data_IF_820534350335
#
_entry.id   IF_820534350335
#
_cell.length_a   1.000
_cell.length_b   1.000
_cell.length_c   1.000
_cell.angle_alpha   90.00
_cell.angle_beta   90.00
_cell.angle_gamma   90.00
#
_symmetry.space_group_name_H-M   'P 1'
#
loop_
_entity.id
_entity.type
_entity.pdbx_description
1 polymer ?
#
# COMPACT_ATOMS: atom_id res chain seq x y z
N UNK A 1 9.11 7.78 11.23
CA UNK A 1 9.58 7.13 12.76
C UNK A 1 10.63 6.70 13.09
N UNK A 2 11.63 7.83 13.64
CA UNK A 2 12.92 7.83 13.47
C UNK A 2 13.17 6.89 15.23
N UNK A 3 14.04 5.90 15.35
CA UNK A 3 14.31 5.14 16.51
C UNK A 3 15.78 5.87 16.98
N UNK A 4 16.05 6.61 17.76
CA UNK A 4 17.30 7.46 18.47
C UNK A 4 18.20 5.98 19.18
N UNK A 5 19.14 5.86 19.12
CA UNK A 5 20.37 5.43 19.18
C UNK A 5 20.52 5.56 20.88
N UNK A 6 19.66 6.58 21.28
CA UNK A 6 19.81 6.70 22.82
C UNK A 6 19.88 6.13 23.56
N UNK A 7 20.56 5.78 25.02
CA UNK A 7 20.26 4.83 25.65
C UNK A 7 18.75 4.90 26.56
N UNK A 8 17.94 4.03 26.28
CA UNK A 8 16.51 4.12 26.50
C UNK A 8 16.49 4.05 28.36
N UNK A 9 16.32 5.60 28.81
CA UNK A 9 15.70 5.81 29.83
C UNK A 9 14.32 5.42 30.00
N UNK A 10 14.08 4.23 30.91
CA UNK A 10 13.02 3.91 31.65
C UNK A 10 12.14 5.12 31.75
N UNK A 11 10.85 4.92 31.21
CA UNK A 11 9.80 6.15 31.05
C UNK A 11 9.16 5.94 32.53
N UNK A 12 8.71 6.95 33.40
CA UNK A 12 7.82 6.27 34.32
C UNK A 12 6.26 7.05 33.46
N UNK A 13 5.45 5.99 34.49
CA UNK A 13 3.76 6.75 34.24
C UNK A 13 2.82 6.60 35.61
N UNK A 14 2.58 7.38 36.10
CA UNK A 14 2.58 8.04 37.79
C UNK A 14 2.90 7.08 38.72
N UNK A 15 4.80 7.40 38.64
CA UNK A 15 5.48 6.77 39.26
C UNK A 15 5.91 5.54 38.81
N UNK A 16 5.39 4.84 38.42
CA UNK A 16 5.79 2.97 37.51
C UNK A 16 6.24 3.08 36.49
N UNK A 17 7.67 2.37 36.53
CA UNK A 17 8.69 2.12 35.58
C UNK A 17 8.13 1.37 34.27
N UNK A 18 7.53 2.06 33.63
CA UNK A 18 7.43 1.59 32.11
C UNK A 18 7.91 0.12 31.81
N UNK A 19 7.26 -1.07 31.35
CA UNK A 19 8.59 -2.06 30.56
C UNK A 19 8.81 -1.97 29.29
N UNK A 20 9.93 -1.74 29.11
CA UNK A 20 10.65 -1.91 27.74
C UNK A 20 10.69 -2.71 26.95
N UNK A 21 9.88 -2.87 25.95
CA UNK A 21 9.58 -3.33 25.33
C UNK A 21 10.50 -3.88 23.71
N UNK A 22 11.55 -4.70 23.32
CA UNK A 22 11.81 -4.71 22.24
C UNK A 22 11.54 -4.74 20.69
N UNK A 23 10.40 -5.26 20.51
CA UNK A 23 9.21 -5.65 19.52
C UNK A 23 7.91 -5.02 20.28
N UNK A 24 6.95 -4.25 20.16
CA UNK A 24 5.57 -3.97 20.32
C UNK A 24 5.20 -3.85 18.71
N UNK A 25 3.57 -4.84 19.28
CA UNK A 25 2.95 -5.08 18.06
C UNK A 25 1.85 -3.75 18.08
N UNK A 26 1.66 -2.64 17.46
CA UNK A 26 0.42 -2.04 18.06
C UNK A 26 -0.62 -2.86 16.00
N UNK A 27 -2.25 -2.47 16.76
CA UNK A 27 -3.01 -3.40 15.82
C UNK A 27 -2.34 -3.56 14.31
N UNK A 28 -1.85 -4.20 14.07
CA UNK A 28 -0.93 -4.68 12.37
C UNK A 28 0.55 -4.13 12.05
N UNK A 29 1.14 -3.28 13.15
CA UNK A 29 2.00 -2.67 12.65
C UNK A 29 3.57 -2.88 14.10
N UNK A 30 4.40 -3.13 13.87
CA UNK A 30 5.74 -3.30 14.30
C UNK A 30 6.91 -2.15 14.73
N UNK A 31 6.87 -1.89 15.56
CA UNK A 31 7.70 -0.86 15.45
C UNK A 31 9.07 -0.76 15.08
N UNK A 32 9.64 -2.12 14.80
CA UNK A 32 11.27 -2.01 14.24
C UNK A 32 11.78 -1.42 12.68
N UNK A 33 10.49 -1.01 12.13
CA UNK A 33 10.08 -0.33 10.84
C UNK A 33 10.54 -1.50 9.49
N UNK A 34 10.45 -2.82 9.46
CA UNK A 34 10.75 -3.89 8.64
C UNK A 34 9.30 -4.08 8.07
N UNK A 35 8.74 -2.97 6.79
CA UNK A 35 7.81 -3.38 6.13
C UNK A 35 7.98 -4.69 5.60
N UNK A 36 8.49 -6.02 5.48
CA UNK A 36 8.82 -6.92 4.80
C UNK A 36 7.65 -8.37 5.55
N UNK A 37 8.58 -8.03 7.24
CA UNK A 37 7.67 -8.38 8.28
C UNK A 37 5.86 -8.16 8.40
N UNK A 38 6.20 -6.79 8.34
CA UNK A 38 4.37 -6.30 8.12
C UNK A 38 3.46 -6.85 7.34
N UNK A 39 4.09 -6.90 5.89
CA UNK A 39 3.33 -7.33 4.72
C UNK A 39 3.04 -9.16 4.79
N UNK A 40 4.50 -9.74 5.74
CA UNK A 40 4.57 -11.51 5.54
C UNK A 40 3.22 -11.42 6.64
N UNK A 41 3.01 -10.26 8.06
CA UNK A 41 2.11 -10.89 9.14
C UNK A 41 0.87 -10.60 8.25
N UNK A 42 0.33 -9.42 7.82
CA UNK A 42 -0.85 -9.19 7.09
C UNK A 42 -1.39 -10.75 5.86
N UNK A 43 -0.50 -10.74 5.51
CA UNK A 43 -0.10 -11.99 4.51
C UNK A 43 -0.46 -13.24 4.99
N UNK A 44 -0.42 -13.69 6.76
CA UNK A 44 -0.17 -14.65 7.11
C UNK A 44 -1.69 -14.91 7.70
N UNK A 45 -2.51 -13.43 8.23
CA UNK A 45 -3.26 -13.21 8.97
C UNK A 45 -4.51 -13.38 7.56
N UNK A 46 -4.45 -12.70 6.80
CA UNK A 46 -5.44 -12.80 5.61
C UNK A 46 -5.14 -14.28 5.26
N UNK A 47 -4.24 -15.28 4.94
CA UNK A 47 -4.43 -16.65 4.34
C UNK A 47 -5.10 -17.42 6.01
N UNK A 48 -4.74 -16.79 7.28
CA UNK A 48 -5.82 -18.08 8.08
C UNK A 48 -7.27 -17.62 8.13
N UNK A 49 -7.15 -15.94 8.00
CA UNK A 49 -8.92 -16.04 7.35
C UNK A 49 -9.68 -16.64 6.57
N UNK A 50 -9.13 -17.01 5.18
CA UNK A 50 -8.99 -17.39 4.08
C UNK A 50 -9.47 -18.93 4.66
N UNK A 51 -8.60 -19.00 4.77
CA UNK A 51 -8.43 -21.02 5.73
C UNK A 51 -9.62 -21.16 6.59
N UNK A 52 -9.87 -20.70 7.57
CA UNK A 52 -11.27 -20.41 8.50
C UNK A 52 -12.63 -20.73 7.49
N UNK A 53 -12.69 -20.00 6.63
CA UNK A 53 -13.77 -20.05 6.00
C UNK A 53 -13.85 -20.92 4.82
N UNK A 54 -12.69 -21.91 4.92
CA UNK A 54 -12.93 -22.99 3.52
C UNK A 54 -14.16 -23.87 3.96
N UNK A 55 -14.20 -24.67 4.57
CA UNK A 55 -15.28 -25.60 4.89
C UNK A 55 -16.95 -24.97 4.90
N UNK A 56 -17.09 -23.94 5.05
CA UNK A 56 -18.57 -23.19 5.10
C UNK A 56 -18.74 -22.36 3.68
N UNK A 57 -17.88 -21.77 3.03
CA UNK A 57 -18.12 -20.78 2.13
C UNK A 57 -17.18 -21.43 1.05
N UNK A 58 -15.81 -21.58 0.85
CA UNK A 58 -15.24 -21.66 -0.43
C UNK A 58 -15.69 -23.24 -0.87
N UNK A 59 -15.47 -24.66 -0.30
CA UNK A 59 -15.97 -25.67 -0.93
C UNK A 59 -17.68 -25.91 -0.78
N UNK A 60 -18.31 -24.69 -0.76
CA UNK A 60 -19.84 -24.76 -1.08
C UNK A 60 -19.79 -24.77 -2.66
N UNK A 61 -21.36 -25.06 -2.96
CA UNK A 61 -21.78 -24.58 -4.05
C UNK A 61 -22.71 -23.04 -4.49
N UNK A 62 -21.43 -23.04 -3.58
CA UNK A 62 -22.15 -20.89 -3.97
C UNK A 62 -21.20 -20.12 -5.02
N UNK A 63 -22.37 -18.77 -5.52
CA UNK A 63 -21.30 -18.23 -6.91
C UNK A 63 -20.11 -17.73 -6.38
N UNK A 64 -19.56 -18.04 -7.93
CA UNK A 64 -17.90 -17.40 -7.18
C UNK A 64 -18.22 -15.81 -6.93
N UNK A 65 -19.28 -15.02 -7.84
CA UNK A 65 -19.74 -13.51 -6.93
C UNK A 65 -19.93 -13.31 -5.76
N UNK A 66 -20.29 -14.05 -5.13
CA UNK A 66 -20.57 -14.54 -3.77
C UNK A 66 -19.12 -14.48 -2.64
N UNK A 67 -18.57 -15.59 -3.13
CA UNK A 67 -17.15 -16.11 -3.03
C UNK A 67 -16.53 -14.59 -3.21
N UNK A 68 -16.57 -13.61 -4.14
CA UNK A 68 -15.51 -12.83 -4.63
C UNK A 68 -15.79 -11.60 -3.40
N UNK A 69 -17.26 -11.34 -3.86
CA UNK A 69 -17.53 -10.22 -2.36
C UNK A 69 -16.95 -10.45 -1.06
N UNK A 70 -17.43 -11.78 -0.18
CA UNK A 70 -16.75 -12.07 1.00
C UNK A 70 -15.37 -12.02 0.81
N UNK A 71 -14.25 -12.06 -0.09
CA UNK A 71 -13.20 -11.93 -0.30
C UNK A 71 -12.66 -10.52 0.01
N UNK A 72 -13.45 -9.61 -0.86
CA UNK A 72 -13.22 -8.33 -0.96
C UNK A 72 -13.61 -7.81 -0.23
N UNK A 73 -14.48 -8.11 1.12
CA UNK A 73 -14.92 -7.42 2.15
C UNK A 73 -13.94 -7.58 3.40
N UNK A 74 -14.16 -8.95 3.49
CA UNK A 74 -13.17 -9.73 4.41
C UNK A 74 -11.80 -10.03 4.91
N UNK A 75 -11.35 -10.73 3.58
CA UNK A 75 -9.73 -11.46 3.87
C UNK A 75 -8.84 -9.91 3.06
N UNK A 76 -9.43 -9.33 1.86
CA UNK A 76 -9.05 -8.20 1.51
C UNK A 76 -8.14 -7.03 2.57
N UNK A 77 -9.28 -6.80 2.94
CA UNK A 77 -8.77 -5.70 4.02
C UNK A 77 -7.70 -6.11 5.24
N UNK A 78 -7.67 -7.13 5.57
CA UNK A 78 -6.94 -7.91 6.37
C UNK A 78 -5.61 -7.71 5.88
N UNK A 79 -5.50 -8.25 4.54
CA UNK A 79 -4.19 -8.06 3.95
C UNK A 79 -3.64 -6.59 3.93
N UNK A 80 -4.29 -5.40 3.50
CA UNK A 80 -4.33 -4.49 3.08
C UNK A 80 -3.68 -3.27 4.00
N UNK A 81 -4.64 -3.72 5.38
CA UNK A 81 -3.75 -3.19 6.78
C UNK A 81 -3.09 -2.42 6.71
N UNK A 82 -3.16 -0.90 7.51
CA UNK A 82 -1.75 0.12 7.08
C UNK A 82 -1.23 0.00 5.89
N UNK A 83 -1.11 -0.23 4.62
CA UNK A 83 -0.91 -0.29 3.04
C UNK A 83 -0.31 0.89 3.10
N UNK A 84 -1.30 1.91 3.91
CA UNK A 84 -0.69 3.40 3.39
C UNK A 84 0.46 3.83 3.58
N UNK A 85 0.76 3.31 4.99
CA UNK A 85 2.35 3.17 5.58
C UNK A 85 3.74 3.19 4.99
N UNK A 86 3.04 1.75 4.17
CA UNK A 86 4.45 1.14 3.61
C UNK A 86 5.26 2.24 2.47
N UNK A 87 6.37 1.91 3.04
CA UNK A 87 7.70 2.42 1.91
C UNK A 87 8.42 0.74 1.24
N UNK A 88 7.55 0.04 1.00
CA UNK A 88 8.27 -1.18 0.54
C UNK A 88 8.74 -1.28 -0.70
N UNK A 89 9.95 -2.01 -0.69
CA UNK A 89 10.48 -2.04 -2.26
C UNK A 89 9.43 -3.24 -2.97
N UNK A 90 9.40 -3.15 -4.55
CA UNK A 90 8.49 -3.97 -5.74
C UNK A 90 8.80 -5.12 -5.02
N UNK A 91 9.51 -6.09 -4.26
CA UNK A 91 9.96 -7.72 -4.17
C UNK A 91 9.34 -7.75 -3.26
N UNK A 92 8.50 -7.21 -2.27
CA UNK A 92 7.90 -6.93 -0.75
C UNK A 92 6.62 -7.30 -2.11
N UNK A 93 6.20 -6.36 -2.46
CA UNK A 93 4.99 -5.59 -3.39
C UNK A 93 4.33 -7.04 -4.00
N UNK A 94 5.31 -7.45 -4.75
CA UNK A 94 5.36 -8.82 -5.49
C UNK A 94 4.57 -10.06 -4.41
N UNK A 95 5.17 -10.29 -3.46
CA UNK A 95 4.86 -11.44 -2.59
C UNK A 95 3.29 -10.94 -2.34
N UNK A 96 3.08 -9.72 -1.84
CA UNK A 96 1.27 -9.60 -1.39
C UNK A 96 0.74 -9.66 -2.44
N UNK A 97 0.80 -9.18 -3.82
CA UNK A 97 0.52 -9.91 -5.02
C UNK A 97 0.47 -11.36 -5.51
N UNK A 98 1.01 -12.56 -5.50
CA UNK A 98 1.51 -13.33 -5.17
C UNK A 98 0.35 -14.63 -4.57
N UNK A 99 0.33 -13.65 -2.74
CA UNK A 99 -0.24 -14.22 -1.82
C UNK A 99 -2.27 -14.14 -2.26
N UNK A 100 -2.30 -12.79 -2.84
CA UNK A 100 -3.82 -12.58 -3.16
C UNK A 100 -3.58 -13.86 -5.14
N UNK A 101 -2.78 -14.01 -5.59
CA UNK A 101 -3.33 -14.72 -6.61
C UNK A 101 -3.33 -16.25 -6.01
N UNK A 102 -2.70 -16.91 -4.98
CA UNK A 102 -2.60 -18.43 -4.49
C UNK A 102 -4.31 -18.42 -3.60
N UNK A 103 -4.87 -17.02 -3.28
CA UNK A 103 -6.11 -17.12 -2.49
C UNK A 103 -7.35 -17.05 -3.50
N UNK A 104 -7.35 -16.56 -4.62
CA UNK A 104 -8.11 -16.40 -5.85
C UNK A 104 -7.80 -17.72 -6.67
N UNK A 105 -6.73 -18.41 -6.96
CA UNK A 105 -6.96 -19.63 -7.22
C UNK A 105 -7.67 -20.69 -6.26
N UNK A 106 -8.08 -21.14 -5.06
CA UNK A 106 -8.41 -21.70 -4.47
C UNK A 106 -10.18 -21.08 -4.41
N UNK A 107 -10.14 -19.86 -4.69
CA UNK A 107 -11.60 -19.53 -4.16
C UNK A 107 -12.07 -19.94 -5.64
N UNK A 108 -11.56 -19.89 -6.92
CA UNK A 108 -12.24 -20.52 -8.47
C UNK A 108 -11.98 -21.83 -7.98
N UNK A 109 -11.59 -22.16 -7.42
CA UNK A 109 -11.29 -24.34 -7.18
C UNK A 109 -10.33 -24.86 -8.10
N UNK A 110 -9.37 -24.14 -8.50
CA UNK A 110 -8.08 -24.41 -8.99
C UNK A 110 -7.15 -25.12 -7.85
N UNK A 111 -6.30 -26.41 -8.14
CA UNK A 111 -5.87 -26.93 -7.31
C UNK A 111 -5.32 -28.01 -7.85
N UNK A 112 -3.94 -28.47 -7.53
CA UNK A 112 -3.30 -29.46 -8.15
C UNK A 112 -3.99 -30.62 -8.88
N UNK A 113 -4.04 -31.19 -9.95
CA UNK A 113 -2.80 -30.87 -10.59
C UNK A 113 -3.61 -29.83 -11.68
N UNK A 114 -4.85 -29.21 -11.47
CA UNK A 114 -5.06 -28.13 -12.26
C UNK A 114 -4.79 -26.88 -12.26
N UNK A 115 -3.78 -26.49 -13.74
CA UNK A 115 -3.06 -25.31 -13.49
C UNK A 115 -3.70 -24.42 -14.39
N UNK A 116 -3.47 -23.10 -13.54
CA UNK A 116 -4.12 -22.09 -13.91
C UNK A 116 -2.67 -20.63 -14.01
N UNK A 117 -2.69 -20.22 -15.05
CA UNK A 117 -1.60 -19.04 -15.64
C UNK A 117 -2.25 -17.80 -15.17
N UNK A 118 -1.42 -16.79 -14.56
CA UNK A 118 -2.16 -15.30 -14.11
C UNK A 118 -2.50 -15.00 -14.96
N UNK A 119 -2.78 -15.03 -16.08
CA UNK A 119 -3.51 -14.33 -17.12
C UNK A 119 -4.52 -14.56 -17.16
N UNK A 120 -5.32 -16.13 -17.19
CA UNK A 120 -5.82 -16.43 -17.13
C UNK A 120 -7.03 -16.46 -15.68
N UNK A 121 -6.29 -16.16 -14.74
CA UNK A 121 -7.02 -16.29 -13.22
C UNK A 121 -7.87 -14.67 -13.61
N UNK A 122 -6.46 -14.02 -14.20
CA UNK A 122 -7.28 -12.39 -14.07
C UNK A 122 -8.35 -12.08 -14.93
N UNK A 123 -8.40 -12.72 -15.93
CA UNK A 123 -9.32 -12.56 -16.99
C UNK A 123 -10.40 -13.41 -16.11
N UNK A 124 -10.41 -15.03 -16.16
CA UNK A 124 -11.79 -15.23 -15.30
C UNK A 124 -12.33 -14.21 -13.70
N UNK A 125 -11.69 -13.93 -12.98
CA UNK A 125 -11.72 -13.07 -11.86
C UNK A 125 -12.48 -11.26 -12.08
N UNK A 126 -11.77 -10.75 -13.78
CA UNK A 126 -12.48 -9.60 -14.05
C UNK A 126 -14.00 -9.64 -14.48
N UNK A 127 -14.13 -11.33 -15.27
CA UNK A 127 -15.39 -11.46 -15.61
C UNK A 127 -16.42 -11.66 -14.51
N UNK A 128 -16.00 -12.27 -12.71
CA UNK A 128 -16.37 -12.18 -12.01
C UNK A 128 -16.75 -10.98 -11.22
N UNK A 129 -15.98 -10.40 -11.48
CA UNK A 129 -15.82 -8.75 -10.57
C UNK A 129 -16.51 -7.99 -11.53
N UNK A 130 -16.48 -8.12 -12.57
CA UNK A 130 -17.17 -7.14 -13.22
C UNK A 130 -19.17 -7.22 -13.11
N UNK A 131 -19.18 -8.71 -13.18
CA UNK A 131 -21.00 -8.96 -13.30
C UNK A 131 -21.51 -8.85 -11.97
N UNK A 132 -20.39 -9.05 -10.95
CA UNK A 132 -20.28 -8.66 -9.06
C UNK A 132 -20.58 -7.04 -9.18
N UNK A 133 -20.43 -5.97 -9.96
CA UNK A 133 -19.91 -5.25 -9.93
C UNK A 133 -21.31 -3.89 -10.60
N UNK A 134 -21.83 -4.89 -11.61
CA UNK A 134 -22.93 -4.18 -12.29
C UNK A 134 -22.23 -3.45 -13.24
N UNK A 135 -21.20 -4.00 -13.90
CA UNK A 135 -20.08 -3.03 -15.06
C UNK A 135 -19.70 -1.88 -14.38
N UNK A 136 -19.45 -1.79 -12.95
CA UNK A 136 -18.92 -0.38 -12.51
C UNK A 136 -17.42 -0.45 -12.76
N UNK A 137 -17.36 -1.52 -12.35
CA UNK A 137 -15.74 -1.66 -12.55
C UNK A 137 -15.20 -3.21 -13.33
N UNK A 138 -13.72 -2.61 -14.73
CA UNK A 138 -13.78 -3.59 -15.68
C UNK A 138 -12.67 -4.59 -15.15
N UNK A 139 -11.61 -4.37 -14.25
CA UNK A 139 -10.84 -4.77 -13.57
C UNK A 139 -10.52 -5.18 -12.21
N UNK A 140 -10.18 -6.35 -11.63
CA UNK A 140 -9.62 -6.20 -9.78
C UNK A 140 -8.14 -5.62 -9.80
N UNK A 141 -8.43 -4.45 -9.23
CA UNK A 141 -6.71 -3.99 -8.93
C UNK A 141 -5.79 -4.78 -7.87
N UNK A 142 -4.65 -5.37 -8.98
CA UNK A 142 -3.86 -6.15 -7.87
C UNK A 142 -3.55 -5.28 -6.18
N UNK A 143 -3.43 -5.63 -5.32
CA UNK A 143 -2.85 -5.78 -3.58
C UNK A 143 -1.64 -4.30 -3.62
N UNK A 144 -0.55 -4.79 -4.71
CA UNK A 144 0.36 -3.87 -4.92
C UNK A 144 -0.01 -2.51 -5.43
N UNK A 145 -0.90 -2.05 -6.57
CA UNK A 145 -1.32 -1.20 -7.00
C UNK A 145 -2.28 -0.39 -6.33
N UNK A 146 -3.08 -1.36 -5.39
CA UNK A 146 -4.35 -0.86 -4.25
C UNK A 146 -3.33 -0.10 -3.09
N UNK A 147 -1.95 -0.43 -2.70
CA UNK A 147 -0.98 -0.02 -1.61
C UNK A 147 -0.88 1.66 -2.31
N UNK A 148 -0.48 1.47 -3.32
CA UNK A 148 -0.29 3.14 -4.03
C UNK A 148 -0.97 4.32 -4.21
N UNK A 149 -2.85 3.72 -4.36
CA UNK A 149 -4.03 4.24 -4.58
C UNK A 149 -3.98 4.43 -2.74
N UNK A 150 -3.87 3.75 -1.84
CA UNK A 150 -4.27 4.07 -0.37
C UNK A 150 -3.15 4.98 -0.01
N UNK A 151 -2.02 4.41 -0.34
CA UNK A 151 -0.71 6.09 -0.12
C UNK A 151 -0.76 7.11 -0.36
N UNK A 152 -1.33 7.20 -1.40
CA UNK A 152 -1.46 8.30 -2.19
C UNK A 152 -2.71 9.43 -1.69
N UNK A 153 -4.09 8.28 -1.22
CA UNK A 153 -4.79 8.38 -0.62
C UNK A 153 -4.90 9.46 1.01
N UNK A 154 -4.12 8.84 1.47
CA UNK A 154 -3.61 8.88 2.54
C UNK A 154 -2.44 10.30 2.65
N UNK A 155 -1.68 10.59 1.83
CA UNK A 155 -0.86 12.21 1.82
C UNK A 155 -2.34 13.20 1.09
N UNK A 156 -3.19 12.54 0.31
CA UNK A 156 -3.32 13.63 -0.11
C UNK A 156 -4.63 14.34 1.13
N UNK A 157 -5.06 13.21 2.32
CA UNK A 157 -5.49 13.88 3.32
C UNK A 157 -4.88 14.30 4.37
N UNK A 158 -3.22 13.85 4.76
CA UNK A 158 -2.39 14.66 5.23
C UNK A 158 -2.46 16.57 4.49
N UNK A 159 -2.45 16.30 3.99
CA UNK A 159 -1.60 17.79 3.13
C UNK A 159 -2.90 18.70 3.19
N UNK A 160 -4.61 18.03 3.44
CA UNK A 160 -5.38 18.71 3.63
C UNK A 160 -6.05 18.91 5.33
N UNK A 161 -4.59 18.92 5.99
CA UNK A 161 -4.80 19.07 7.57
C UNK A 161 -4.00 20.20 7.62
N UNK A 162 -4.86 21.29 8.37
CA UNK A 162 -3.87 22.46 9.11
C UNK A 162 -2.89 21.80 9.33
N UNK A 163 -2.25 23.45 8.81
CA UNK A 163 -0.27 22.91 9.08
C UNK A 163 0.43 22.99 10.07
N UNK A 164 -0.30 23.38 11.46
CA UNK A 164 -0.29 23.27 12.70
C UNK A 164 -0.38 21.43 13.49
N UNK A 165 -0.49 20.59 12.54
CA UNK A 165 -1.14 19.31 13.14
C UNK A 165 0.26 18.34 13.08
N UNK A 166 0.63 17.67 13.52
CA UNK A 166 1.94 16.86 14.55
C UNK A 166 2.03 16.24 12.87
N UNK A 167 1.43 15.60 12.25
CA UNK A 167 1.70 14.84 10.88
C UNK A 167 1.65 15.74 10.01
N UNK A 168 1.43 17.17 9.44
CA UNK A 168 1.96 18.07 8.72
C UNK A 168 3.66 18.48 9.17
N UNK A 169 3.96 18.20 10.34
CA UNK A 169 4.87 18.82 10.91
C UNK A 169 5.73 18.13 10.59
N UNK A 170 5.71 16.89 11.22
CA UNK A 170 6.47 15.48 10.46
C UNK A 170 6.71 14.87 9.18
N UNK A 171 5.91 15.26 8.34
CA UNK A 171 6.40 15.50 6.79
C UNK A 171 7.07 16.13 6.33
N UNK A 172 6.89 17.69 6.91
CA UNK A 172 7.77 18.74 6.59
C UNK A 172 8.82 18.54 7.07
N UNK A 173 9.33 18.18 8.89
CA UNK A 173 10.68 18.16 9.27
C UNK A 173 11.74 17.75 8.29
N UNK A 174 12.69 18.07 8.43
CA UNK A 174 14.00 17.58 7.80
C UNK A 174 15.01 17.33 8.84
N UNK A 175 15.63 16.23 8.57
CA UNK A 175 16.81 15.48 10.09
C UNK A 175 17.69 16.61 10.15
N UNK A 176 17.80 16.75 11.63
CA UNK A 176 18.56 17.42 12.31
C UNK A 176 19.84 16.98 11.60
N UNK A 177 20.76 18.76 11.18
CA UNK A 177 21.83 18.50 10.97
C UNK A 177 23.19 17.83 11.27
N UNK A 178 23.13 16.97 12.15
CA UNK A 178 23.78 16.25 12.76
C UNK A 178 23.61 14.88 12.62
N UNK A 179 22.42 15.10 12.14
CA UNK A 179 21.89 13.46 11.83
C UNK A 179 22.59 12.35 10.69
N UNK A 180 23.21 11.94 10.74
CA UNK A 180 23.80 10.93 9.87
C UNK A 180 23.51 9.54 8.94
N UNK A 181 23.42 9.36 8.15
CA UNK A 181 22.88 8.61 7.43
C UNK A 181 23.65 7.43 7.84
N UNK A 182 22.59 6.13 8.35
CA UNK A 182 22.86 4.81 8.40
C UNK A 182 24.10 4.17 7.36
N UNK A 183 24.94 3.16 7.74
CA UNK A 183 26.01 2.36 6.34
C UNK A 183 25.25 1.49 6.10
N UNK A 184 24.87 1.55 4.99
CA UNK A 184 24.07 0.11 4.67
C UNK A 184 23.10 0.67 3.52
N UNK A 185 22.34 -0.73 3.17
CA UNK A 185 21.54 -0.45 1.98
C UNK A 185 20.35 0.79 2.12
N UNK A 186 20.02 1.53 1.33
CA UNK A 186 19.75 2.98 1.50
C UNK A 186 18.22 2.18 1.83
N UNK A 187 17.78 2.73 2.82
CA UNK A 187 16.25 2.26 2.93
C UNK A 187 15.02 3.21 2.26
N UNK A 188 14.30 3.29 1.56
CA UNK A 188 13.16 3.97 0.79
C UNK A 188 13.01 4.58 2.17
N UNK A 189 12.50 6.20 2.25
CA UNK A 189 11.38 7.26 2.96
C UNK A 189 10.18 6.72 2.19
N UNK A 190 9.39 6.97 3.25
CA UNK A 190 7.96 6.84 2.82
C UNK A 190 7.49 7.86 1.46
N UNK A 191 8.39 9.07 1.92
CA UNK A 191 8.03 10.35 1.03
C UNK A 191 8.07 10.02 -0.55
N UNK A 192 9.49 9.61 -0.49
CA UNK A 192 10.50 9.10 -1.55
C UNK A 192 9.42 8.32 -2.47
N UNK A 193 8.90 7.48 -1.70
CA UNK A 193 7.82 6.32 -2.57
C UNK A 193 6.82 6.84 -2.77
N UNK A 194 6.22 8.10 -1.92
CA UNK A 194 4.98 8.61 -2.40
C UNK A 194 5.25 9.57 -3.90
N UNK A 195 6.72 10.05 -3.81
CA UNK A 195 7.00 11.13 -5.31
C UNK A 195 7.01 9.79 -6.24
N UNK A 196 7.53 8.64 -6.21
CA UNK A 196 7.78 7.82 -7.46
C UNK A 196 6.42 7.61 -7.40
N UNK A 197 5.64 7.20 -6.63
CA UNK A 197 3.81 6.90 -6.93
C UNK A 197 3.31 8.07 -7.60
N UNK A 198 3.47 9.53 -7.40
CA UNK A 198 2.77 10.36 -8.37
C UNK A 198 3.61 10.52 -9.39
N UNK A 199 5.15 10.06 -9.85
CA UNK A 199 5.74 10.04 -10.77
C UNK A 199 5.16 9.12 -11.87
N UNK A 200 4.44 8.36 -11.16
CA UNK A 200 4.08 7.21 -12.38
C UNK A 200 2.53 7.39 -12.57
N UNK A 201 1.84 8.08 -12.08
CA UNK A 201 0.80 8.79 -12.31
C UNK A 201 0.04 9.36 -13.67
N UNK A 202 1.58 9.50 -14.67
CA UNK A 202 1.74 10.12 -15.42
C UNK A 202 1.04 11.28 -15.57
N UNK A 203 0.95 12.24 -14.62
CA UNK A 203 1.15 13.71 -14.11
C UNK A 203 2.10 14.50 -15.03
N UNK A 204 1.52 15.08 -16.07
CA UNK A 204 2.37 15.56 -17.48
C UNK A 204 3.50 15.96 -17.18
N UNK A 205 4.15 15.68 -18.58
CA UNK A 205 5.44 16.18 -18.46
C UNK A 205 6.00 17.63 -18.21
N UNK A 206 4.72 18.24 -17.51
CA UNK A 206 5.00 19.59 -17.15
C UNK A 206 5.20 19.62 -15.45
N UNK A 207 4.50 18.56 -14.85
CA UNK A 207 4.70 17.98 -13.35
C UNK A 207 6.06 17.56 -13.33
N UNK A 208 6.31 16.54 -14.26
CA UNK A 208 8.10 16.15 -14.19
C UNK A 208 9.00 17.12 -14.56
N UNK A 209 8.52 17.46 -15.32
CA UNK A 209 9.70 19.17 -15.34
C UNK A 209 9.78 20.33 -14.54
N UNK A 210 8.33 20.15 -13.55
CA UNK A 210 8.12 21.34 -12.74
C UNK A 210 8.64 20.91 -11.35
N UNK A 211 8.34 19.04 -10.71
CA UNK A 211 8.54 18.58 -9.76
C UNK A 211 9.34 17.74 -9.60
N UNK A 212 10.79 17.21 -11.05
CA UNK A 212 11.69 16.59 -11.30
C UNK A 212 13.12 17.47 -11.36
N UNK A 213 12.42 18.68 -11.26
CA UNK A 213 14.18 19.50 -11.15
C UNK A 213 14.63 19.77 -10.02
N UNK A 214 15.76 19.47 -10.28
CA UNK A 214 16.63 18.52 -8.86
C UNK A 214 16.64 19.66 -7.72
N UNK A 215 16.48 20.45 -7.99
CA UNK A 215 16.58 22.01 -7.39
C UNK A 215 14.88 21.79 -6.08
N UNK A 216 14.12 21.67 -6.55
CA UNK A 216 12.85 21.31 -6.13
C UNK A 216 12.48 20.18 -5.19
N UNK A 217 13.53 19.54 -5.51
CA UNK A 217 13.15 17.80 -4.83
C UNK A 217 13.81 17.88 -3.38
N UNK A 218 14.69 18.75 -3.16
CA UNK A 218 15.65 19.19 -1.75
C UNK A 218 14.57 20.17 -0.73
N UNK A 219 13.69 20.61 -1.32
CA UNK A 219 13.06 21.73 -0.66
C UNK A 219 11.87 21.06 -0.55
N UNK A 220 10.55 21.63 0.82
CA UNK A 220 9.40 21.50 1.17
C UNK A 220 8.58 22.03 -0.07
N UNK A 221 9.16 22.51 -1.05
CA UNK A 221 8.61 23.44 -1.91
C UNK A 221 7.66 22.15 -2.70
N UNK A 222 8.15 20.89 -2.88
CA UNK A 222 7.42 19.89 -4.33
C UNK A 222 5.87 20.05 -3.04
N UNK A 223 6.14 20.05 -1.85
CA UNK A 223 4.96 19.81 -1.07
C UNK A 223 3.89 20.79 -0.81
N UNK A 224 4.30 21.69 -1.53
CA UNK A 224 3.54 23.04 -1.54
C UNK A 224 2.61 22.78 -3.11
N UNK A 225 3.68 22.29 -4.12
CA UNK A 225 3.48 21.91 -5.50
C UNK A 225 2.11 20.99 -5.65
N UNK A 226 2.13 20.46 -4.54
CA UNK A 226 0.97 18.75 -4.79
C UNK A 226 0.15 19.49 -3.76
N UNK A 227 -0.30 20.21 -2.69
CA UNK A 227 -0.68 20.85 -1.95
C UNK A 227 -2.47 21.68 -2.83
N UNK A 228 -2.28 22.54 -3.55
CA UNK A 228 -3.26 22.79 -5.00
C UNK A 228 -4.25 21.34 -5.19
N UNK A 229 -3.05 20.41 -5.86
CA UNK A 229 -3.71 19.31 -6.12
C UNK A 229 -4.44 18.61 -5.06
N UNK A 230 -3.98 18.54 -3.80
CA UNK A 230 -5.07 17.77 -2.89
C UNK A 230 -6.60 18.60 -2.29
N UNK A 231 -6.35 19.63 -2.16
CA UNK A 231 -7.37 20.52 -1.79
C UNK A 231 -8.57 20.34 -2.84
N UNK A 232 -8.52 20.19 -4.36
CA UNK A 232 -9.19 19.34 -4.89
C UNK A 232 -9.34 18.11 -4.50
N UNK A 233 -10.25 17.80 -3.79
CA UNK A 233 -10.61 16.25 -3.52
C UNK A 233 -10.98 15.38 -4.69
N UNK A 234 -12.29 15.84 -5.18
CA UNK A 234 -12.70 15.22 -6.72
C UNK A 234 -11.71 14.87 -7.65
N UNK A 235 -11.10 15.72 -7.72
CA UNK A 235 -9.41 15.55 -8.84
C UNK A 235 -8.26 14.76 -7.97
N UNK A 236 -8.26 14.70 -6.55
CA UNK A 236 -7.63 13.91 -6.22
C UNK A 236 -7.78 12.97 -6.09
N UNK A 237 -9.50 12.14 -5.62
CA UNK A 237 -9.77 10.85 -5.78
C UNK A 237 -9.63 10.17 -6.88
N UNK A 238 -10.12 10.92 -8.16
CA UNK A 238 -10.09 10.62 -9.35
C UNK A 238 -8.17 10.59 -9.73
N UNK A 239 -7.07 11.01 -9.57
CA UNK A 239 -5.68 10.88 -9.86
C UNK A 239 -5.77 9.65 -8.74
N UNK A 240 -5.99 9.51 -7.52
CA UNK A 240 -5.70 8.04 -7.09
C UNK A 240 -6.36 7.24 -7.67
N UNK A 241 -7.85 7.24 -8.28
CA UNK A 241 -8.13 6.39 -9.15
C UNK A 241 -7.64 5.90 -10.17
N UNK A 242 -7.16 6.53 -10.97
CA UNK A 242 -6.41 6.69 -12.70
C UNK A 242 -5.17 5.88 -11.96
N UNK A 243 -4.14 5.72 -10.34
CA UNK A 243 -3.13 5.03 -10.11
C UNK A 243 -3.52 3.92 -10.40
N UNK A 244 -4.59 3.17 -10.04
CA UNK A 244 -4.57 1.45 -9.77
C UNK A 244 -4.87 0.98 -11.71
N UNK A 245 -4.42 1.76 -12.76
CA UNK A 245 -4.97 1.31 -13.89
C UNK A 245 -3.73 1.88 -14.74
N UNK A 246 -2.48 2.70 -14.46
CA UNK A 246 -1.66 3.12 -14.79
C UNK A 246 -0.50 1.77 -14.83
N UNK A 247 0.32 1.69 -15.72
CA UNK A 247 0.98 0.70 -15.77
C UNK A 247 0.55 -0.50 -16.60
N UNK A 248 -0.51 -0.50 -16.82
CA UNK A 248 -0.73 -2.05 -18.28
C UNK A 248 -0.56 -1.37 -19.80
N UNK A 249 -0.79 -0.83 -19.69
CA UNK A 249 -0.67 0.14 -21.28
C UNK A 249 1.03 0.18 -21.51
N UNK A 250 2.16 -0.05 -20.62
CA UNK A 250 3.42 0.19 -20.79
C UNK A 250 3.81 -1.08 -21.04
N UNK A 251 3.75 -2.36 -20.80
CA UNK A 251 3.97 -3.41 -20.80
C UNK A 251 3.18 -4.51 -22.06
N UNK A 252 2.38 -3.26 -22.75
CA UNK A 252 2.18 -4.31 -23.76
C UNK A 252 2.90 -3.89 -25.41
N UNK A 253 3.74 -2.18 -25.04
CA UNK A 253 4.35 -1.77 -26.07
C UNK A 253 6.11 -2.50 -26.34
N UNK A 254 6.25 -2.92 -25.72
CA UNK A 254 7.85 -3.67 -25.65
C UNK A 254 7.47 -5.23 -25.92
N UNK A 255 6.54 -5.15 -26.85
CA UNK A 255 6.36 -7.10 -27.37
C UNK A 255 5.54 -6.82 -28.79
N UNK A 256 6.20 -5.49 -29.21
CA UNK A 256 5.74 -5.67 -30.67
C UNK A 256 6.93 -5.54 -31.35
#
# INVERSE_FOLDING_TARGET
MWVSSRPRTGIRVDGQPTELLDEFCYPGLKNNSSYERDVQQTCAKATSAFNSLTKCLWSTPITNEVKLRVYLSAIRPIMMYGSETWAAPSTVMERLDCTERKLLRRLLGYFWPRVCHNEDLYAEIDVVYRRMTQGRHQHLVPPSKLAKVNRLRFFGRILRRPADRLVERVLRSLPDSDWKKPLGRKRKFWTEVVKEDLGTLGMDRQFRRDVMFRRIWNSDEWIDSVQALAEDREGCAELCSRAAYLGEDAGNRVRR
#
